data_IF_390285688098
#
_entry.id   IF_390285688098
#
_cell.length_a   1.000
_cell.length_b   1.000
_cell.length_c   1.000
_cell.angle_alpha   90.00
_cell.angle_beta   90.00
_cell.angle_gamma   90.00
#
_symmetry.space_group_name_H-M   'P 1'
#
loop_
_entity.id
_entity.type
_entity.pdbx_description
1 polymer ?
#
# COMPACT_ATOMS: atom_id res chain seq x y z
N UNK A 1 -11.28 -34.72 -10.82
CA UNK A 1 -11.10 -34.97 -8.82
C UNK A 1 -9.81 -35.24 -8.71
N UNK A 2 -8.60 -33.73 -9.11
CA UNK A 2 -7.33 -34.46 -8.66
C UNK A 2 -7.54 -34.79 -7.32
N UNK A 3 -6.70 -35.60 -6.82
CA UNK A 3 -6.50 -36.25 -5.10
C UNK A 3 -6.41 -35.01 -4.62
N UNK A 4 -6.90 -35.29 -3.46
CA UNK A 4 -6.65 -34.23 -2.11
C UNK A 4 -4.99 -34.64 -1.70
N UNK A 5 -4.56 -33.54 -1.40
CA UNK A 5 -3.37 -33.62 -1.69
C UNK A 5 -1.69 -33.89 -2.45
N UNK A 6 -2.15 -34.13 -3.44
CA UNK A 6 -0.84 -33.71 -4.75
C UNK A 6 -0.57 -32.30 -4.68
N UNK A 7 0.59 -31.92 -5.01
CA UNK A 7 1.52 -30.93 -5.39
C UNK A 7 1.03 -30.34 -6.46
N UNK A 8 0.66 -29.18 -6.29
CA UNK A 8 0.26 -28.64 -7.97
C UNK A 8 1.33 -28.62 -9.06
N UNK A 9 0.92 -28.97 -10.21
CA UNK A 9 2.10 -29.31 -11.03
C UNK A 9 3.39 -28.07 -10.95
N UNK A 10 4.36 -27.89 -11.24
CA UNK A 10 5.38 -26.87 -10.85
C UNK A 10 5.55 -26.63 -9.94
N UNK A 11 5.24 -27.38 -8.34
CA UNK A 11 5.69 -26.68 -7.48
C UNK A 11 6.74 -26.86 -7.18
N UNK A 12 7.52 -26.10 -6.24
CA UNK A 12 8.90 -26.01 -6.18
C UNK A 12 10.00 -25.41 -7.21
N UNK A 13 9.38 -26.12 -8.70
CA UNK A 13 9.65 -25.53 -9.44
C UNK A 13 9.87 -24.01 -10.38
N UNK A 14 8.49 -23.96 -10.45
CA UNK A 14 7.92 -22.14 -10.89
C UNK A 14 6.98 -21.53 -10.37
N UNK A 15 6.67 -22.15 -9.31
CA UNK A 15 5.93 -21.49 -7.91
C UNK A 15 5.80 -22.07 -6.69
N UNK A 16 5.73 -21.54 -5.46
CA UNK A 16 5.84 -22.10 -4.63
C UNK A 16 4.01 -22.11 -3.91
N UNK A 17 3.09 -21.80 -4.92
CA UNK A 17 1.61 -22.19 -4.31
C UNK A 17 1.12 -23.86 -4.11
N UNK A 18 0.72 -23.68 -2.86
CA UNK A 18 0.13 -25.36 -2.01
C UNK A 18 -1.36 -25.43 -2.29
N UNK A 19 -1.92 -24.65 -3.09
CA UNK A 19 -3.43 -24.75 -2.86
C UNK A 19 -3.68 -23.82 -4.41
N UNK A 20 -4.92 -24.55 -4.69
CA UNK A 20 -5.47 -23.93 -5.83
C UNK A 20 -7.17 -23.97 -4.91
N UNK A 21 -7.29 -22.80 -5.13
CA UNK A 21 -8.50 -22.28 -4.81
C UNK A 21 -9.95 -23.36 -5.75
N UNK A 22 -10.63 -24.08 -4.91
CA UNK A 22 -12.13 -24.95 -5.65
C UNK A 22 -12.95 -24.13 -6.33
N UNK A 23 -12.52 -22.68 -6.89
CA UNK A 23 -13.32 -22.11 -7.80
C UNK A 23 -12.95 -22.39 -8.75
N UNK A 24 -11.45 -23.12 -9.24
CA UNK A 24 -11.46 -23.24 -10.51
C UNK A 24 -11.53 -24.60 -11.16
N UNK A 25 -12.18 -25.16 -10.38
CA UNK A 25 -13.01 -26.35 -10.82
C UNK A 25 -14.28 -26.11 -11.35
N UNK A 26 -15.05 -24.77 -11.26
CA UNK A 26 -16.39 -24.40 -11.80
C UNK A 26 -15.99 -24.29 -13.24
N UNK A 27 -16.84 -24.86 -13.93
CA UNK A 27 -17.03 -24.86 -15.60
C UNK A 27 -16.97 -22.96 -15.73
N UNK A 28 -17.72 -22.50 -14.93
CA UNK A 28 -18.17 -20.83 -15.59
C UNK A 28 -17.16 -20.51 -15.07
N UNK A 29 -16.14 -20.59 -14.61
CA UNK A 29 -15.03 -19.66 -13.68
C UNK A 29 -14.58 -18.96 -14.64
N UNK A 30 -13.98 -19.78 -15.89
CA UNK A 30 -12.96 -19.74 -17.52
C UNK A 30 -13.94 -18.15 -17.78
N UNK A 31 -15.32 -18.23 -17.85
CA UNK A 31 -16.08 -17.10 -18.31
C UNK A 31 -16.23 -15.83 -17.28
N UNK A 32 -15.69 -15.90 -16.62
CA UNK A 32 -15.50 -14.84 -15.64
C UNK A 32 -14.48 -13.79 -15.82
N UNK A 33 -15.23 -12.62 -16.36
CA UNK A 33 -14.61 -11.55 -16.78
C UNK A 33 -13.18 -10.47 -15.38
N UNK A 34 -13.48 -11.17 -14.29
CA UNK A 34 -13.12 -10.83 -12.81
C UNK A 34 -13.48 -12.04 -11.94
N UNK A 35 -12.25 -12.83 -11.99
CA UNK A 35 -12.05 -14.07 -11.07
C UNK A 35 -11.57 -13.66 -9.99
N UNK A 36 -11.32 -12.84 -9.36
CA UNK A 36 -10.91 -12.24 -8.26
C UNK A 36 -11.55 -10.42 -8.06
N UNK A 37 -11.78 -10.73 -6.53
CA UNK A 37 -12.59 -8.92 -6.68
C UNK A 37 -11.40 -8.46 -5.46
N UNK A 38 -10.48 -7.58 -6.11
CA UNK A 38 -9.47 -7.13 -5.10
C UNK A 38 -10.00 -6.37 -4.46
N UNK A 39 -9.33 -6.53 -2.92
CA UNK A 39 -9.80 -5.57 -1.36
C UNK A 39 -8.80 -4.15 -2.06
N UNK A 40 -9.22 -3.02 -2.57
CA UNK A 40 -8.80 -2.05 -3.15
C UNK A 40 -8.87 -1.13 -1.65
N UNK A 41 -9.85 -1.81 -0.45
CA UNK A 41 -9.22 -0.52 0.81
C UNK A 41 -8.63 -0.74 1.63
N UNK A 42 -7.86 -2.20 1.13
CA UNK A 42 -7.11 -3.13 2.17
C UNK A 42 -5.61 -2.87 1.45
N UNK A 43 -5.56 -2.70 -0.09
CA UNK A 43 -4.82 -2.53 -0.78
C UNK A 43 -4.19 -0.88 -0.50
N UNK A 44 -4.88 -0.21 -0.97
CA UNK A 44 -4.63 1.16 -0.60
C UNK A 44 -4.10 1.60 1.08
N UNK A 45 -4.54 0.64 1.60
CA UNK A 45 -3.96 1.12 2.78
C UNK A 45 -2.94 0.67 3.14
N UNK A 46 -2.50 -0.78 2.50
CA UNK A 46 -1.17 -1.41 2.80
C UNK A 46 -0.23 -0.85 2.00
N UNK A 47 -0.03 -0.41 0.91
CA UNK A 47 0.89 0.68 -0.12
C UNK A 47 0.94 1.83 0.58
N UNK A 48 -0.09 2.34 1.16
CA UNK A 48 0.23 3.82 2.02
C UNK A 48 0.91 3.58 3.11
N UNK A 49 0.71 2.88 4.35
CA UNK A 49 1.30 2.29 5.60
C UNK A 49 2.71 2.08 4.94
N UNK A 50 2.89 1.19 3.70
CA UNK A 50 4.46 0.78 3.60
C UNK A 50 5.04 1.91 2.79
N UNK A 51 4.53 3.00 2.22
CA UNK A 51 5.13 4.18 1.56
C UNK A 51 5.29 4.86 2.86
N UNK A 52 4.20 5.00 3.51
CA UNK A 52 4.71 6.43 4.84
C UNK A 52 5.46 5.74 5.77
N UNK A 53 5.99 4.22 5.83
CA UNK A 53 6.77 3.93 6.74
C UNK A 53 8.25 3.97 6.28
N UNK A 54 8.22 3.49 5.56
CA UNK A 54 9.90 3.55 4.81
C UNK A 54 10.37 5.22 4.40
N UNK A 55 9.42 5.81 3.72
CA UNK A 55 9.79 7.33 3.78
C UNK A 55 10.02 8.13 4.89
N UNK A 56 9.02 7.60 6.14
CA UNK A 56 9.15 8.40 7.32
C UNK A 56 10.69 7.34 8.79
N UNK A 57 10.82 6.31 7.92
CA UNK A 57 12.06 5.33 8.76
C UNK A 57 11.50 5.01 9.78
N UNK A 58 10.53 4.42 9.39
CA UNK A 58 9.89 3.96 11.17
C UNK A 58 10.25 2.78 11.86
N UNK A 59 10.99 2.49 12.69
CA UNK A 59 11.85 1.29 13.36
C UNK A 59 10.89 0.04 13.42
N UNK A 60 11.20 -0.52 12.91
CA UNK A 60 10.51 -2.14 13.04
C UNK A 60 9.33 -2.11 11.83
N UNK A 61 8.81 -1.27 11.12
CA UNK A 61 8.01 -1.03 10.44
C UNK A 61 8.40 -0.71 8.62
N UNK A 62 9.60 0.30 8.43
CA UNK A 62 10.22 0.60 7.21
C UNK A 62 10.21 -0.71 6.31
N UNK A 63 10.24 -0.85 5.25
CA UNK A 63 10.61 -1.82 4.61
C UNK A 63 11.92 -1.73 4.19
N UNK A 64 12.56 -0.48 4.46
CA UNK A 64 13.79 -0.50 4.53
C UNK A 64 14.89 -1.14 5.55
N UNK A 65 15.39 -2.60 5.66
CA UNK A 65 15.56 -2.90 6.75
C UNK A 65 17.20 -2.99 6.23
N UNK A 66 17.92 -3.95 7.48
CA UNK A 66 19.00 -4.23 6.67
C UNK A 66 19.53 -5.61 5.94
N UNK A 67 18.37 -6.59 6.27
CA UNK A 67 18.17 -7.34 4.58
C UNK A 67 18.16 -6.82 3.46
N UNK A 68 17.11 -6.00 3.37
CA UNK A 68 16.67 -5.65 2.04
C UNK A 68 17.82 -4.70 1.02
N UNK A 69 19.00 -3.85 2.23
CA UNK A 69 20.15 -3.77 2.00
C UNK A 69 20.74 -4.58 1.57
N UNK A 70 21.31 -5.16 2.06
CA UNK A 70 22.23 -6.92 1.79
C UNK A 70 21.61 -7.44 0.48
N UNK A 71 20.38 -7.79 0.63
CA UNK A 71 19.69 -7.56 -0.87
C UNK A 71 19.96 -7.13 -1.99
N UNK A 72 19.56 -5.43 -1.51
CA UNK A 72 20.41 -4.86 -2.74
C UNK A 72 21.72 -4.68 -3.03
N UNK A 73 22.55 -5.17 -2.02
CA UNK A 73 23.78 -5.65 -2.76
C UNK A 73 23.99 -6.73 -3.68
N UNK A 74 23.11 -7.64 -3.87
CA UNK A 74 22.85 -8.49 -4.82
C UNK A 74 22.26 -8.80 -6.07
N UNK A 75 21.25 -8.01 -5.71
CA UNK A 75 19.79 -7.57 -6.75
C UNK A 75 19.71 -6.73 -7.51
N UNK A 76 20.64 -5.64 -6.47
CA UNK A 76 20.29 -4.14 -7.35
C UNK A 76 21.37 -3.36 -7.56
N UNK A 77 21.86 -2.81 -8.48
CA UNK A 77 22.54 -1.70 -9.37
C UNK A 77 22.44 -0.58 -8.51
N UNK A 78 22.64 -0.59 -7.24
CA UNK A 78 22.58 0.61 -6.03
C UNK A 78 23.55 0.86 -5.14
N UNK A 79 24.57 0.98 -6.05
CA UNK A 79 25.99 1.09 -4.71
C UNK A 79 25.99 2.18 -3.50
N UNK A 80 25.28 3.15 -3.87
CA UNK A 80 25.21 3.80 -2.90
C UNK A 80 24.33 3.65 -1.56
N UNK A 81 23.60 2.59 -1.70
CA UNK A 81 22.61 2.19 -0.48
C UNK A 81 23.14 0.45 -0.12
N UNK A 82 24.40 0.08 -1.07
CA UNK A 82 24.52 -0.98 -0.55
C UNK A 82 25.20 -1.12 0.86
N UNK A 83 25.16 -2.37 1.58
CA UNK A 83 26.31 -2.70 2.55
C UNK A 83 26.63 -4.24 2.15
N UNK A 84 27.93 -4.20 3.20
CA UNK A 84 28.75 -5.36 3.26
C UNK A 84 27.85 -6.42 3.77
N UNK A 85 27.69 -7.79 3.05
CA UNK A 85 26.74 -8.82 3.47
C UNK A 85 27.42 -9.49 4.89
N UNK A 86 28.59 -9.08 5.62
CA UNK A 86 28.76 -9.37 6.87
C UNK A 86 28.85 -8.21 7.49
N UNK A 87 27.89 -7.03 7.13
CA UNK A 87 28.04 -6.01 8.17
C UNK A 87 26.66 -6.44 9.15
N UNK A 88 26.60 -6.22 10.47
CA UNK A 88 25.54 -6.24 11.87
C UNK A 88 25.44 -5.18 12.43
N UNK A 89 26.19 -4.14 12.02
CA UNK A 89 25.79 -2.42 12.59
C UNK A 89 24.54 -1.97 12.04
N UNK A 90 23.71 -1.21 12.75
CA UNK A 90 21.98 -0.96 13.27
C UNK A 90 22.55 0.26 11.89
N UNK A 91 23.53 1.26 11.57
CA UNK A 91 23.21 2.18 10.56
C UNK A 91 23.53 1.90 9.08
N UNK A 92 22.63 2.53 8.58
CA UNK A 92 22.64 1.96 7.02
C UNK A 92 22.74 3.25 6.51
N UNK A 93 23.68 3.60 4.97
CA UNK A 93 23.60 4.89 4.69
C UNK A 93 21.97 5.15 4.46
N UNK A 94 21.48 6.74 4.45
CA UNK A 94 20.57 7.42 4.66
C UNK A 94 19.94 7.09 3.03
N UNK A 95 18.98 6.84 2.42
CA UNK A 95 18.26 6.79 1.59
C UNK A 95 17.70 7.77 0.85
N UNK A 96 17.89 8.05 -0.42
CA UNK A 96 17.31 8.85 -1.05
C UNK A 96 15.72 9.39 -1.15
N UNK A 97 14.95 8.64 -0.81
CA UNK A 97 13.66 8.69 -0.37
C UNK A 97 13.21 8.46 0.84
N UNK A 98 14.36 8.85 2.35
CA UNK A 98 14.22 8.94 3.21
C UNK A 98 13.59 10.75 3.91
N UNK A 99 12.94 10.87 4.46
CA UNK A 99 12.82 12.48 4.96
C UNK A 99 13.75 12.44 6.75
N UNK A 100 14.81 13.51 6.50
CA UNK A 100 15.33 13.79 7.58
C UNK A 100 14.17 14.12 9.41
N UNK A 101 15.38 13.60 10.21
CA UNK A 101 14.18 13.82 11.38
C UNK A 101 13.67 15.11 11.93
N UNK A 102 14.40 16.65 11.70
CA UNK A 102 13.88 17.74 11.70
C UNK A 102 12.74 18.02 10.50
N UNK A 103 12.81 17.27 9.42
CA UNK A 103 11.63 17.46 8.65
C UNK A 103 10.60 16.24 9.18
N UNK A 104 10.76 14.88 9.28
CA UNK A 104 9.72 14.41 9.76
C UNK A 104 8.50 14.50 11.09
N UNK A 105 9.70 16.03 12.10
CA UNK A 105 9.08 16.10 13.43
C UNK A 105 8.23 17.39 12.81
N UNK A 106 8.83 18.77 12.11
CA UNK A 106 8.24 19.83 12.28
C UNK A 106 7.60 20.30 11.18
N UNK A 107 7.59 19.31 9.79
CA UNK A 107 6.45 19.46 8.56
C UNK A 107 5.79 18.44 8.72
N UNK A 108 5.78 17.12 8.75
CA UNK A 108 5.02 16.12 8.74
C UNK A 108 4.35 16.00 10.02
N UNK A 109 4.59 15.55 11.22
CA UNK A 109 3.60 15.20 12.18
C UNK A 109 3.17 16.63 12.86
N UNK A 110 3.71 17.69 12.86
CA UNK A 110 2.72 19.04 13.49
C UNK A 110 1.69 19.40 12.06
N UNK A 111 2.45 19.26 10.97
CA UNK A 111 1.51 19.78 9.89
C UNK A 111 0.35 19.09 10.14
N UNK A 112 0.19 17.24 9.82
CA UNK A 112 -0.87 16.80 10.12
C UNK A 112 -1.47 17.11 11.32
N UNK A 113 -0.95 17.30 12.66
CA UNK A 113 -1.86 17.76 13.91
C UNK A 113 -2.39 18.80 13.84
N UNK A 114 -2.53 20.04 13.18
CA UNK A 114 -3.08 21.11 12.83
C UNK A 114 -3.77 20.96 12.24
N UNK A 115 -3.69 20.20 10.96
CA UNK A 115 -4.80 20.27 9.95
C UNK A 115 -6.30 20.00 10.33
N UNK A 116 -7.43 20.41 9.90
CA UNK A 116 -8.61 20.26 10.22
C UNK A 116 -9.57 20.29 9.58
N UNK A 117 -10.38 19.62 9.54
CA UNK A 117 -11.46 19.06 8.19
C UNK A 117 -12.98 19.19 8.36
N UNK A 118 -13.57 19.35 7.01
CA UNK A 118 -15.40 19.42 7.43
C UNK A 118 -16.08 18.13 8.74
N UNK A 119 -16.60 18.39 9.11
CA UNK A 119 -17.19 17.26 9.69
C UNK A 119 -17.68 15.89 8.77
N UNK A 120 -17.55 14.89 8.84
CA UNK A 120 -17.52 13.26 8.66
C UNK A 120 -16.34 13.37 7.61
N UNK A 121 -15.75 14.34 7.39
CA UNK A 121 -14.58 14.11 5.79
C UNK A 121 -13.25 13.21 6.39
N UNK A 122 -12.84 13.80 8.12
CA UNK A 122 -11.50 12.83 8.39
C UNK A 122 -11.79 12.42 9.85
N UNK A 123 -11.01 12.35 10.15
CA UNK A 123 -11.23 11.83 11.69
C UNK A 123 -10.18 12.86 12.11
N UNK A 124 -10.00 13.79 13.40
CA UNK A 124 -9.08 14.44 14.07
C UNK A 124 -7.42 13.67 13.95
N UNK A 125 -7.14 14.42 12.86
CA UNK A 125 -5.77 13.40 12.90
C UNK A 125 -4.71 13.56 13.32
N UNK A 126 -4.74 14.87 14.54
CA UNK A 126 -3.70 15.23 15.61
C UNK A 126 -4.17 13.84 16.64
N UNK A 127 -4.74 12.84 16.84
CA UNK A 127 -5.28 11.78 17.60
C UNK A 127 -3.86 11.06 16.83
N UNK A 128 -3.76 10.73 15.81
CA UNK A 128 -3.48 10.08 15.13
C UNK A 128 -2.05 9.85 14.96
N UNK A 129 -1.77 11.40 15.29
CA UNK A 129 0.51 11.95 15.59
C UNK A 129 1.01 11.32 17.35
N UNK A 130 1.99 11.07 17.02
CA UNK A 130 2.64 10.68 18.65
C UNK A 130 4.25 11.13 18.51
N UNK A 131 4.50 12.49 18.89
CA UNK A 131 5.53 13.00 18.57
C UNK A 131 6.20 13.05 19.84
N UNK A 132 6.34 12.06 20.43
CA UNK A 132 7.22 11.31 20.96
C UNK A 132 8.06 10.22 20.83
N UNK A 133 7.40 9.25 19.55
CA UNK A 133 7.95 8.25 18.96
C UNK A 133 8.27 8.97 17.24
N UNK A 134 8.22 9.82 16.86
CA UNK A 134 7.97 10.70 15.97
C UNK A 134 7.12 9.99 14.84
N UNK A 135 6.09 9.51 15.07
CA UNK A 135 5.68 8.80 13.99
C UNK A 135 3.82 8.89 14.19
N UNK A 136 2.63 8.45 13.37
CA UNK A 136 1.82 7.97 13.21
C UNK A 136 1.44 6.57 14.53
N UNK A 137 -0.10 6.92 15.23
CA UNK A 137 -0.46 5.60 16.08
C UNK A 137 -0.35 4.97 14.88
N UNK A 138 -0.10 3.23 15.84
CA UNK A 138 -0.72 1.95 15.05
C UNK A 138 -2.58 1.90 14.87
N UNK A 139 -2.68 3.16 14.72
CA UNK A 139 -4.76 3.08 15.26
C UNK A 139 -5.60 3.87 14.16
N UNK A 140 -4.17 3.98 13.24
CA UNK A 140 -5.03 4.95 12.35
C UNK A 140 -6.06 4.56 11.41
N UNK A 141 -6.90 4.54 11.31
CA UNK A 141 -8.04 4.12 10.49
C UNK A 141 -7.99 4.14 9.38
N UNK A 142 -8.43 3.30 8.46
CA UNK A 142 -8.20 2.99 7.06
C UNK A 142 -8.91 4.09 6.15
N UNK A 143 -9.69 4.82 6.44
CA UNK A 143 -10.69 5.82 5.59
C UNK A 143 -9.07 7.04 6.04
N UNK A 144 -8.90 7.32 7.10
CA UNK A 144 -7.70 8.60 7.19
C UNK A 144 -6.46 8.24 6.67
N UNK A 145 -6.08 6.61 6.22
CA UNK A 145 -5.19 6.43 5.70
C UNK A 145 -5.55 7.11 4.11
N UNK A 146 -6.59 6.42 3.90
CA UNK A 146 -7.11 7.11 2.13
C UNK A 146 -7.10 8.14 1.98
N UNK A 147 -7.54 8.98 2.70
CA UNK A 147 -7.53 10.70 3.03
C UNK A 147 -5.98 11.32 2.66
N UNK A 148 -5.05 10.72 3.52
CA UNK A 148 -3.96 10.64 3.60
C UNK A 148 -3.15 10.32 2.31
N UNK A 149 -3.77 9.27 1.54
CA UNK A 149 -3.07 8.54 0.71
C UNK A 149 -3.33 10.03 -0.54
N UNK A 150 -4.70 9.92 -1.11
CA UNK A 150 -5.21 10.32 -1.86
C UNK A 150 -5.16 12.25 -1.93
N UNK A 151 -4.93 12.46 -1.00
CA UNK A 151 -5.11 14.17 -0.70
C UNK A 151 -3.64 14.94 -0.66
N UNK A 152 -3.15 14.05 0.62
CA UNK A 152 -2.08 15.10 1.19
C UNK A 152 -0.60 14.67 1.15
N UNK A 153 -0.41 12.72 1.31
CA UNK A 153 0.77 12.67 1.12
C UNK A 153 1.56 13.50 0.10
N UNK A 154 0.97 14.04 -1.51
CA UNK A 154 1.96 14.74 -2.29
C UNK A 154 2.02 16.04 -1.90
N UNK A 155 1.34 16.61 -0.94
CA UNK A 155 1.11 18.00 -0.74
C UNK A 155 2.62 17.88 0.38
N UNK A 156 2.50 16.90 1.22
CA UNK A 156 2.73 16.54 2.19
C UNK A 156 4.59 16.88 2.26
N UNK A 157 5.25 15.84 1.24
CA UNK A 157 6.42 15.10 0.35
C UNK A 157 7.18 15.84 -0.48
N UNK A 158 6.26 17.07 -1.08
CA UNK A 158 6.98 17.80 -2.72
C UNK A 158 8.06 18.68 -2.41
N UNK A 159 8.12 19.36 -0.77
CA UNK A 159 9.71 19.97 -0.70
C UNK A 159 10.87 19.42 0.32
N UNK A 160 9.89 17.85 0.20
CA UNK A 160 11.43 16.75 1.39
C UNK A 160 11.69 16.16 0.88
N UNK A 161 11.38 15.61 -0.16
CA UNK A 161 11.80 14.50 -1.54
C UNK A 161 12.56 14.88 -2.84
N UNK A 162 13.33 14.72 -3.28
CA UNK A 162 13.62 14.80 -4.71
C UNK A 162 12.76 14.47 -5.85
N UNK A 163 12.53 15.52 -6.72
CA UNK A 163 11.48 15.79 -7.58
C UNK A 163 11.19 13.55 -8.40
N UNK A 164 12.07 13.24 -8.19
CA UNK A 164 11.89 11.93 -8.85
C UNK A 164 11.79 10.98 -8.13
N UNK A 165 11.68 11.21 -7.02
CA UNK A 165 11.12 10.22 -5.58
C UNK A 165 9.42 10.76 -5.63
N UNK A 166 9.27 12.16 -5.09
CA UNK A 166 8.01 12.75 -5.04
C UNK A 166 7.02 12.47 -6.25
N UNK A 167 7.85 12.43 -7.84
CA UNK A 167 6.88 11.72 -8.93
C UNK A 167 6.06 10.73 -8.62
N UNK A 168 7.16 9.61 -8.49
CA UNK A 168 6.56 8.56 -8.14
C UNK A 168 5.32 8.40 -7.15
N UNK A 169 5.76 8.86 -5.99
CA UNK A 169 5.04 8.74 -4.66
C UNK A 169 3.54 9.62 -5.36
N UNK A 170 3.47 10.74 -6.10
CA UNK A 170 2.63 11.43 -6.33
C UNK A 170 1.22 10.84 -7.58
N UNK A 171 2.32 10.01 -8.36
CA UNK A 171 1.33 9.00 -9.31
C UNK A 171 0.65 7.93 -8.93
N UNK A 172 1.41 7.25 -7.83
CA UNK A 172 0.74 6.60 -6.88
C UNK A 172 -0.60 7.28 -6.36
N UNK A 173 -0.57 8.21 -5.73
CA UNK A 173 -1.45 8.89 -5.00
C UNK A 173 -2.54 9.43 -6.10
N UNK A 174 -2.28 9.66 -6.69
CA UNK A 174 -3.23 10.05 -8.29
C UNK A 174 -3.90 8.94 -8.80
N UNK A 175 -3.38 8.02 -9.21
CA UNK A 175 -3.87 6.28 -9.64
C UNK A 175 -4.83 5.79 -8.34
N UNK A 176 -4.93 5.80 -7.33
CA UNK A 176 -6.02 5.90 -6.16
C UNK A 176 -6.77 6.81 -5.83
N UNK A 177 -6.78 8.23 -5.91
CA UNK A 177 -7.57 8.90 -5.97
C UNK A 177 -8.14 8.78 -7.49
N UNK A 178 -8.14 8.49 -9.13
CA UNK A 178 -8.77 8.46 -9.75
C UNK A 178 -9.52 6.87 -9.77
N UNK A 179 -8.83 6.10 -9.28
CA UNK A 179 -9.67 4.51 -9.13
C UNK A 179 -10.88 4.55 -8.12
N UNK A 180 -10.42 5.74 -7.08
CA UNK A 180 -11.14 5.64 -5.89
C UNK A 180 -13.05 7.33 -5.90
N UNK A 181 -12.45 7.61 -7.32
CA UNK A 181 -13.47 8.72 -7.89
C UNK A 181 -15.13 7.89 -7.64
N UNK A 182 -15.75 8.83 -7.65
CA UNK A 182 -17.06 8.24 -7.82
C UNK A 182 -17.35 7.86 -9.18
N UNK A 183 -17.01 9.24 -9.93
CA UNK A 183 -16.97 8.83 -11.56
C UNK A 183 -15.67 8.47 -11.59
N UNK A 184 -16.37 7.44 -13.07
CA UNK A 184 -14.77 6.87 -13.69
C UNK A 184 -15.29 7.19 -15.39
N UNK A 185 -14.20 7.97 -15.79
CA UNK A 185 -14.20 7.94 -17.56
C UNK A 185 -13.30 6.78 -17.77
N UNK A 186 -13.73 6.06 -18.70
CA UNK A 186 -13.28 4.91 -19.08
C UNK A 186 -12.03 5.02 -19.85
N UNK A 187 -12.09 6.23 -20.80
CA UNK A 187 -10.75 6.77 -21.12
C UNK A 187 -10.00 6.88 -20.33
N UNK A 188 -9.38 8.11 -19.44
CA UNK A 188 -8.85 7.93 -18.29
C UNK A 188 -8.42 6.52 -17.50
N UNK A 189 -9.17 5.60 -17.01
CA UNK A 189 -8.61 4.20 -16.89
C UNK A 189 -8.21 3.17 -17.81
N UNK A 190 -8.30 3.66 -19.29
CA UNK A 190 -7.53 3.15 -19.97
C UNK A 190 -5.62 3.39 -20.01
N UNK A 191 -5.87 4.67 -20.62
CA UNK A 191 -4.45 5.19 -19.97
C UNK A 191 -3.82 4.99 -18.75
N UNK A 192 -4.47 4.96 -17.60
CA UNK A 192 -4.03 4.76 -16.28
C UNK A 192 -3.37 3.22 -16.38
N UNK A 193 -4.10 1.91 -17.17
CA UNK A 193 -3.81 0.64 -17.48
C UNK A 193 -2.62 0.68 -18.27
N UNK A 194 -2.43 1.28 -18.99
CA UNK A 194 -1.42 1.46 -19.86
C UNK A 194 -0.02 2.12 -19.34
N UNK A 195 -0.12 3.32 -18.38
CA UNK A 195 0.80 3.91 -17.49
C UNK A 195 1.07 3.08 -16.02
N UNK A 196 0.70 2.11 -15.43
CA UNK A 196 0.92 1.66 -14.03
C UNK A 196 2.07 0.39 -14.21
N UNK A 197 2.37 0.14 -15.49
CA UNK A 197 3.49 -1.00 -15.56
C UNK A 197 4.53 -0.46 -15.17
N UNK A 198 4.63 1.36 -16.18
CA UNK A 198 5.48 1.90 -15.77
C UNK A 198 5.78 2.24 -14.53
N UNK A 199 4.86 3.26 -13.75
CA UNK A 199 4.69 3.52 -12.59
C UNK A 199 5.52 2.48 -11.78
N UNK A 200 5.17 1.35 -11.33
CA UNK A 200 5.42 0.07 -11.05
C UNK A 200 6.92 -0.11 -11.05
N UNK A 201 7.92 -0.01 -12.54
CA UNK A 201 9.15 0.02 -13.13
C UNK A 201 9.72 1.28 -12.04
N UNK A 202 9.18 2.27 -12.86
CA UNK A 202 9.92 3.20 -11.89
C UNK A 202 10.09 3.71 -10.05
N UNK A 203 8.83 2.66 -9.48
CA UNK A 203 8.89 2.37 -8.04
C UNK A 203 10.30 1.40 -7.50
N UNK A 204 10.33 0.37 -8.45
CA UNK A 204 11.58 -0.81 -8.23
C UNK A 204 12.29 0.08 -8.13
N UNK A 205 13.19 1.02 -9.24
CA UNK A 205 14.05 1.55 -9.53
C UNK A 205 14.60 2.47 -7.88
N UNK A 206 13.58 3.00 -7.72
CA UNK A 206 13.52 3.58 -6.26
C UNK A 206 13.36 3.17 -5.08
N UNK A 207 12.58 2.42 -4.55
CA UNK A 207 12.27 1.52 -3.22
C UNK A 207 13.07 -0.08 -3.27
N UNK A 208 13.30 -0.21 -2.36
CA UNK A 208 14.05 -1.57 -1.58
C UNK A 208 13.17 -2.70 -2.29
N UNK A 209 14.26 -3.70 -2.14
CA UNK A 209 13.23 -4.84 -2.66
C UNK A 209 11.86 -5.38 -1.99
N UNK A 210 12.22 -5.29 -0.83
CA UNK A 210 11.39 -6.00 0.38
C UNK A 210 9.91 -4.73 0.45
N UNK A 211 9.60 -3.96 -0.10
CA UNK A 211 9.04 -2.71 0.01
C UNK A 211 7.62 -3.19 -1.66
N UNK A 212 8.26 -4.21 -2.36
CA UNK A 212 7.52 -4.65 -3.38
C UNK A 212 6.38 -6.06 -2.54
N UNK A 213 5.48 -6.00 -1.58
CA UNK A 213 4.88 -7.14 -1.25
C UNK A 213 3.63 -7.28 -2.44
N UNK A 214 2.83 -8.55 -2.00
CA UNK A 214 1.41 -8.89 -2.73
C UNK A 214 0.97 -7.60 -3.24
N UNK A 215 0.57 -6.67 -1.96
CA UNK A 215 -0.13 -5.62 -2.63
C UNK A 215 -0.10 -4.68 -3.59
N UNK A 216 1.42 -4.58 -3.35
CA UNK A 216 1.83 -3.08 -4.57
C UNK A 216 1.73 -3.45 -5.62
N UNK A 217 2.20 -5.02 -6.07
CA UNK A 217 2.01 -5.71 -7.49
C UNK A 217 -0.16 -6.24 -7.50
N UNK A 218 -0.48 -5.70 -6.93
CA UNK A 218 -1.75 -5.78 -7.20
C UNK A 218 -2.51 -4.06 -7.90
N UNK A 219 -1.98 -2.89 -7.75
CA UNK A 219 -2.11 -2.17 -8.18
C UNK A 219 -1.94 -2.10 -9.41
N UNK A 220 -1.10 -3.02 -10.41
CA UNK A 220 -1.21 -3.33 -11.96
C UNK A 220 -2.87 -3.59 -12.35
N UNK A 221 -3.72 -4.07 -11.60
CA UNK A 221 -5.09 -4.76 -11.72
C UNK A 221 -5.82 -3.85 -11.30
N UNK A 222 -5.71 -2.91 -10.76
CA UNK A 222 -6.62 -1.97 -10.22
C UNK A 222 -7.70 -1.44 -11.28
N UNK A 223 -6.86 -0.63 -12.39
CA UNK A 223 -7.58 0.02 -13.42
C UNK A 223 -8.31 -0.96 -14.67
N UNK A 224 -8.31 -2.24 -14.90
CA UNK A 224 -8.67 -3.31 -15.44
C UNK A 224 -10.05 -3.83 -14.75
N UNK A 225 -9.63 -3.44 -13.39
CA UNK A 225 -11.12 -4.13 -12.23
C UNK A 225 -12.16 -2.99 -12.16
N UNK A 226 -11.77 -2.02 -12.35
CA UNK A 226 -12.45 -0.70 -12.40
C UNK A 226 -12.87 -0.60 -14.03
N UNK A 227 -12.24 -0.61 -14.86
CA UNK A 227 -12.88 -0.50 -15.89
C UNK A 227 -14.19 -1.49 -16.28
N UNK A 228 -14.17 -2.78 -15.69
CA UNK A 228 -14.86 -3.95 -15.61
C UNK A 228 -15.87 -3.97 -15.07
N UNK A 229 -15.92 -3.94 -13.26
CA UNK A 229 -16.68 -4.05 -12.44
C UNK A 229 -17.50 -2.27 -12.18
N UNK A 230 -16.85 -1.50 -12.89
CA UNK A 230 -17.56 0.03 -12.67
C UNK A 230 -16.49 0.62 -10.99
N UNK A 231 -17.06 1.65 -10.60
CA UNK A 231 -16.69 2.47 -9.02
C UNK A 231 -16.35 1.60 -8.11
N UNK A 232 -15.18 1.49 -7.39
CA UNK A 232 -14.66 0.96 -6.68
C UNK A 232 -15.32 0.83 -5.05
N UNK A 233 -16.19 1.83 -5.44
CA UNK A 233 -17.27 2.32 -4.00
C UNK A 233 -18.17 1.38 -3.51
N UNK A 234 -18.65 0.53 -4.71
CA UNK A 234 -19.77 -0.64 -4.79
C UNK A 234 -19.09 -1.90 -3.83
N UNK A 235 -17.69 -1.78 -4.25
CA UNK A 235 -17.15 -2.97 -3.79
C UNK A 235 -16.08 -2.90 -2.62
N UNK A 236 -16.08 -1.67 -2.09
CA UNK A 236 -15.53 -1.40 -0.79
C UNK A 236 -16.06 -1.95 0.60
N UNK A 237 -15.28 -2.72 1.33
CA UNK A 237 -15.41 -3.54 2.43
C UNK A 237 -15.66 -2.42 3.05
N UNK A 238 -15.15 -1.11 3.92
CA UNK A 238 -16.03 -0.21 4.66
C UNK A 238 -17.32 -0.83 5.17
N UNK A 239 -18.22 -1.32 4.23
CA UNK A 239 -19.60 -1.27 4.43
C UNK A 239 -19.98 -2.71 5.62
N UNK A 240 -18.91 -3.98 5.09
CA UNK A 240 -19.04 -4.69 5.71
C UNK A 240 -18.54 -5.11 6.69
N UNK A 241 -17.26 -4.01 7.02
CA UNK A 241 -16.45 -4.28 8.43
C UNK A 241 -17.20 -3.44 9.25
N UNK A 242 -17.62 -2.86 9.01
CA UNK A 242 -18.52 -1.79 9.64
C UNK A 242 -19.71 -2.56 10.47
N UNK A 243 -21.24 -3.06 9.76
CA UNK A 243 -21.45 -3.73 10.35
C UNK A 243 -21.29 -5.58 11.11
N UNK A 244 -20.03 -5.83 10.61
CA UNK A 244 -19.64 -6.82 11.28
C UNK A 244 -19.17 -6.35 13.13
N UNK A 245 -18.53 -5.20 12.56
CA UNK A 245 -17.87 -4.43 14.37
C UNK A 245 -19.56 -4.31 15.24
N UNK A 246 -20.40 -3.78 14.38
CA UNK A 246 -21.57 -3.61 15.08
C UNK A 246 -22.30 -4.61 15.89
N UNK A 247 -22.09 -5.87 14.87
CA UNK A 247 -22.69 -7.07 15.51
C UNK A 247 -21.63 -7.47 16.43
N UNK A 248 -20.67 -8.15 16.48
CA UNK A 248 -19.97 -8.01 17.20
C UNK A 248 -19.71 -7.67 18.76
N UNK A 249 -19.67 -6.29 18.70
CA UNK A 249 -20.00 -5.45 20.22
C UNK A 249 -21.06 -6.14 20.90
N UNK A 250 -22.41 -6.20 19.91
CA UNK A 250 -24.16 -6.10 20.31
C UNK A 250 -23.68 -7.57 21.05
N UNK A 251 -22.98 -8.82 20.42
CA UNK A 251 -23.14 -10.22 21.65
C UNK A 251 -22.19 -9.96 22.43
N UNK A 252 -21.19 -9.49 23.06
CA UNK A 252 -20.99 -9.10 24.31
C UNK A 252 -21.80 -8.64 25.12
N UNK A 253 -23.09 -8.25 25.18
CA UNK A 253 -23.59 -7.57 26.01
C UNK A 253 -24.94 -8.47 26.48
N UNK A 254 -24.90 -9.56 25.87
CA UNK A 254 -26.00 -10.55 26.56
C UNK A 254 -25.37 -11.72 27.43
N UNK A 255 -24.60 -11.50 28.16
CA UNK A 255 -24.40 -11.97 29.63
C UNK A 255 -24.35 -11.84 30.70
N UNK A 256 -25.60 -11.04 31.27
CA UNK A 256 -25.89 -10.42 32.88
C UNK A 256 -26.80 -10.75 32.86
#
# INVERSE_FOLDING_TARGET
MEEPNQEPYGYCDTHKWTKRSIFWELPYWKDLLIRHNLDVMHTEKNVFDNIFNTVMDLKGKTKDGLAARKDMTIWCDRPELSVDLEYQGKEVPKAVYQVTEPQKTAIILKWLASLKFPDGYCSNLSRCVDMKKLTTTESMKTHDAHVIMQRLLPIALKEMLPEHVWSCITEISLLFQLICSSILDAASLRRLQESVPILMCNLEKIMPPSFFDTMEHLIIHLPYEALTAGPVFYRWMYRFESLVAISFKKRIFISQ
#
